data_IF_430438068954
#
_entry.id   IF_430438068954
#
_cell.length_a   1.000
_cell.length_b   1.000
_cell.length_c   1.000
_cell.angle_alpha   90.00
_cell.angle_beta   90.00
_cell.angle_gamma   90.00
#
_symmetry.space_group_name_H-M   'P 1'
#
loop_
_entity.id
_entity.type
_entity.pdbx_description
1 polymer ?
#
# COMPACT_ATOMS: atom_id res chain seq x y z
N UNK A 1 -48.82 3.18 57.08
CA UNK A 1 -47.99 2.93 55.97
C UNK A 1 -48.94 1.65 55.38
N UNK A 2 -49.52 1.51 54.41
CA UNK A 2 -49.93 0.55 53.54
C UNK A 2 -49.32 -0.10 52.72
N UNK A 3 -48.86 -1.51 53.00
CA UNK A 3 -48.30 -2.27 52.03
C UNK A 3 -48.27 -1.88 50.24
N UNK A 4 -49.40 -1.72 50.21
CA UNK A 4 -49.66 -1.05 49.01
C UNK A 4 -48.68 -0.06 48.28
N UNK A 5 -48.26 1.07 49.22
CA UNK A 5 -47.28 1.77 49.02
C UNK A 5 -46.11 1.98 48.77
N UNK A 6 -45.53 0.57 49.94
CA UNK A 6 -44.30 0.53 49.50
C UNK A 6 -43.71 -0.68 48.96
N UNK A 7 -44.50 -1.37 47.68
CA UNK A 7 -44.21 -2.52 46.76
C UNK A 7 -44.74 -1.19 45.56
N UNK A 8 -45.33 -0.27 45.30
CA UNK A 8 -45.19 0.95 44.76
C UNK A 8 -44.33 1.62 44.35
N UNK A 9 -43.38 2.03 45.26
CA UNK A 9 -42.06 2.84 45.75
C UNK A 9 -41.13 1.46 44.95
N UNK A 10 -40.89 0.33 45.52
CA UNK A 10 -40.64 -0.68 44.87
C UNK A 10 -40.33 -0.84 43.19
N UNK A 11 -41.06 -0.94 43.11
CA UNK A 11 -41.28 -1.04 41.83
C UNK A 11 -41.28 -0.40 40.49
N UNK A 12 -41.68 0.76 41.58
CA UNK A 12 -40.87 2.26 40.45
C UNK A 12 -39.23 2.65 40.39
N UNK A 13 -38.90 2.23 41.59
CA UNK A 13 -37.54 2.42 41.93
C UNK A 13 -36.40 1.00 40.79
N UNK A 14 -37.10 -0.23 41.01
CA UNK A 14 -36.90 -0.77 39.96
C UNK A 14 -37.25 -0.49 38.25
N UNK A 15 -37.75 -0.14 38.03
CA UNK A 15 -37.99 0.44 36.79
C UNK A 15 -37.51 1.43 36.24
N UNK A 16 -37.42 2.79 37.14
CA UNK A 16 -36.17 3.57 37.11
C UNK A 16 -34.85 3.52 36.70
N UNK A 17 -34.31 2.17 37.65
CA UNK A 17 -33.05 1.94 37.81
C UNK A 17 -32.44 0.91 36.27
N UNK A 18 -33.47 0.34 35.99
CA UNK A 18 -33.68 -0.49 34.30
C UNK A 18 -33.92 0.51 33.13
N UNK A 19 -33.94 1.74 33.18
CA UNK A 19 -34.18 3.03 32.32
C UNK A 19 -33.19 3.54 32.12
N UNK A 20 -32.36 3.70 33.19
CA UNK A 20 -30.98 4.09 33.83
C UNK A 20 -29.57 3.59 33.05
N UNK A 21 -29.90 1.97 32.65
CA UNK A 21 -28.97 1.22 32.43
C UNK A 21 -29.02 0.90 30.96
N UNK A 22 -30.39 1.27 30.45
CA UNK A 22 -30.53 1.21 28.59
C UNK A 22 -30.27 2.47 27.88
N UNK A 23 -30.14 3.53 28.84
CA UNK A 23 -30.42 4.84 28.56
C UNK A 23 -28.61 5.00 27.79
N UNK A 24 -27.77 4.06 27.79
CA UNK A 24 -26.34 4.80 27.72
C UNK A 24 -25.93 3.23 26.99
N UNK A 25 -26.47 2.76 25.82
CA UNK A 25 -25.96 1.17 24.66
C UNK A 25 -25.55 1.78 23.33
N UNK A 26 -25.61 2.56 22.37
CA UNK A 26 -25.55 2.71 21.40
C UNK A 26 -23.82 3.54 21.47
N UNK A 27 -22.85 2.43 21.49
CA UNK A 27 -21.44 3.05 21.27
C UNK A 27 -21.51 3.13 19.65
N UNK A 28 -21.98 2.92 18.92
CA UNK A 28 -21.79 3.45 17.33
C UNK A 28 -23.04 4.80 16.91
N UNK A 29 -24.04 5.17 17.75
CA UNK A 29 -24.60 6.35 17.55
C UNK A 29 -23.22 7.63 17.78
N UNK A 30 -23.53 7.65 16.52
CA UNK A 30 -22.24 9.35 16.29
C UNK A 30 -23.15 10.32 17.76
N UNK A 31 -24.18 10.79 17.91
CA UNK A 31 -24.58 11.62 18.81
C UNK A 31 -25.18 12.48 17.92
N UNK A 32 -26.02 13.31 18.72
CA UNK A 32 -26.57 14.89 18.72
C UNK A 32 -25.97 15.74 18.02
N UNK A 33 -25.66 16.09 17.00
CA UNK A 33 -25.00 17.37 16.41
C UNK A 33 -25.28 18.70 16.43
N UNK A 34 -25.49 19.48 17.42
CA UNK A 34 -25.97 20.99 17.02
C UNK A 34 -25.62 22.06 16.55
N UNK A 35 -26.35 22.46 15.21
CA UNK A 35 -25.99 23.40 14.80
C UNK A 35 -25.08 23.05 13.46
N UNK A 36 -24.98 22.21 12.67
CA UNK A 36 -24.23 21.61 12.38
C UNK A 36 -23.45 21.99 10.63
N UNK A 37 -23.68 23.52 10.23
CA UNK A 37 -23.52 23.77 9.35
C UNK A 37 -22.07 24.48 9.86
N UNK A 38 -21.30 24.00 8.64
CA UNK A 38 -19.87 23.91 8.53
C UNK A 38 -19.42 23.28 9.00
N UNK A 39 -19.48 22.08 9.98
CA UNK A 39 -19.17 20.57 10.34
C UNK A 39 -18.36 20.31 9.12
N UNK A 40 -19.24 19.76 8.01
CA UNK A 40 -19.32 19.53 6.66
C UNK A 40 -18.48 20.49 5.61
N UNK A 41 -17.85 20.20 5.17
CA UNK A 41 -17.28 21.01 4.22
C UNK A 41 -18.12 21.22 2.80
N UNK A 42 -18.24 22.68 2.44
CA UNK A 42 -19.27 22.06 1.04
C UNK A 42 -17.83 21.50 0.07
N UNK A 43 -17.16 21.91 -0.10
CA UNK A 43 -15.89 21.16 -1.33
C UNK A 43 -15.90 19.60 -1.40
N UNK A 44 -15.97 18.97 -2.12
CA UNK A 44 -15.21 17.87 -1.78
C UNK A 44 -13.90 17.32 -1.32
N UNK A 45 -13.78 16.48 -0.58
CA UNK A 45 -12.80 15.99 0.27
C UNK A 45 -12.63 14.83 -0.37
N UNK A 46 -10.83 14.94 -0.49
CA UNK A 46 -10.54 13.38 -1.52
C UNK A 46 -10.23 12.20 -0.94
N UNK A 47 -10.57 12.08 0.24
CA UNK A 47 -10.93 10.61 1.03
C UNK A 47 -12.20 10.92 1.86
N UNK A 48 -13.06 11.60 2.03
CA UNK A 48 -14.28 11.81 3.14
C UNK A 48 -15.29 12.25 2.04
N UNK A 49 -16.27 11.02 2.66
CA UNK A 49 -17.90 11.10 2.06
C UNK A 49 -18.82 11.02 3.03
N UNK A 50 -19.53 12.34 3.08
CA UNK A 50 -21.13 11.98 3.86
C UNK A 50 -22.07 11.58 2.73
N UNK A 51 -21.92 12.26 1.73
CA UNK A 51 -22.75 11.75 0.12
C UNK A 51 -22.62 11.14 -0.72
N UNK A 52 -23.29 9.83 -1.27
CA UNK A 52 -22.64 9.78 -2.56
C UNK A 52 -22.80 11.09 -3.56
N UNK A 53 -21.53 10.55 -4.15
CA UNK A 53 -21.56 11.77 -5.66
C UNK A 53 -22.09 11.62 -6.84
N UNK A 54 -23.18 12.50 -7.18
CA UNK A 54 -24.14 11.97 -8.12
C UNK A 54 -23.87 12.56 -9.36
N UNK A 55 -22.52 13.18 -9.47
CA UNK A 55 -21.78 14.00 -10.95
C UNK A 55 -21.02 12.76 -11.03
N UNK A 56 -20.36 11.73 -10.07
CA UNK A 56 -19.45 10.36 -10.96
C UNK A 56 -20.37 9.37 -10.56
N UNK A 57 -20.29 8.56 -11.52
CA UNK A 57 -20.78 6.93 -12.02
C UNK A 57 -21.06 6.02 -10.96
N UNK A 58 -19.66 6.61 -10.17
CA UNK A 58 -19.08 5.41 -9.19
C UNK A 58 -19.43 5.96 -7.83
N UNK A 59 -20.24 6.70 -7.49
CA UNK A 59 -20.77 7.73 -6.58
C UNK A 59 -19.75 8.13 -5.40
N UNK A 60 -18.20 8.07 -6.16
CA UNK A 60 -17.17 8.61 -5.05
C UNK A 60 -16.84 9.98 -5.14
N UNK A 61 -16.24 10.39 -4.66
CA UNK A 61 -15.87 11.73 -4.87
C UNK A 61 -14.46 11.91 -6.02
N UNK A 62 -13.45 10.32 -5.84
CA UNK A 62 -12.39 10.37 -6.46
C UNK A 62 -12.72 10.26 -7.68
N UNK A 63 -11.57 10.56 -8.75
CA UNK A 63 -11.93 10.16 -9.88
C UNK A 63 -10.58 9.54 -10.47
N UNK A 64 -10.45 7.90 -11.40
CA UNK A 64 -9.65 8.14 -11.46
C UNK A 64 -8.76 9.06 -13.19
N UNK A 65 -7.61 9.12 -12.68
CA UNK A 65 -6.87 10.09 -13.78
C UNK A 65 -7.10 9.37 -15.42
N UNK A 66 -7.11 10.33 -16.79
CA UNK A 66 -6.88 9.24 -17.68
C UNK A 66 -5.70 9.10 -18.51
N UNK A 67 -6.38 7.52 -18.99
CA UNK A 67 -5.19 6.94 -18.98
C UNK A 67 -4.01 7.56 -20.19
N UNK A 68 -2.83 7.10 -19.77
CA UNK A 68 -1.29 7.73 -20.23
C UNK A 68 -1.09 9.23 -19.95
N UNK A 69 -2.09 9.97 -19.00
CA UNK A 69 -1.49 11.04 -18.15
C UNK A 69 0.08 10.72 -17.16
N UNK A 70 0.83 12.06 -17.35
CA UNK A 70 1.97 11.84 -16.44
C UNK A 70 1.46 13.35 -15.53
N UNK A 71 1.94 13.21 -14.52
CA UNK A 71 1.81 15.17 -13.52
C UNK A 71 3.13 15.07 -13.77
N UNK A 72 3.02 16.89 -13.83
CA UNK A 72 4.41 17.29 -13.65
C UNK A 72 5.17 16.66 -12.50
N UNK A 73 6.66 16.70 -12.78
CA UNK A 73 7.74 15.96 -11.99
C UNK A 73 7.49 14.39 -11.37
N UNK A 74 7.25 13.97 -12.59
CA UNK A 74 6.50 12.35 -11.77
C UNK A 74 7.11 11.53 -12.79
N UNK A 75 7.69 12.14 -13.71
CA UNK A 75 8.27 10.92 -15.15
C UNK A 75 8.62 9.60 -14.84
N UNK A 76 10.45 10.16 -13.04
CA UNK A 76 10.34 8.64 -12.77
C UNK A 76 9.74 7.60 -12.45
N UNK A 77 8.65 8.09 -12.45
CA UNK A 77 7.26 7.22 -11.72
C UNK A 77 7.24 5.63 -13.31
N UNK A 78 7.16 6.14 -14.19
CA UNK A 78 6.89 5.45 -15.52
C UNK A 78 8.50 4.80 -16.03
N UNK A 79 8.48 3.79 -16.07
CA UNK A 79 9.77 2.75 -16.36
C UNK A 79 9.52 2.41 -17.52
N UNK A 80 8.69 2.83 -18.92
CA UNK A 80 8.15 2.67 -19.83
C UNK A 80 8.44 0.90 -20.05
N UNK A 81 8.65 0.36 -19.59
CA UNK A 81 8.43 -1.29 -19.21
C UNK A 81 6.82 -1.87 -18.74
N UNK A 82 6.45 -2.64 -19.53
CA UNK A 82 5.12 -3.28 -19.63
C UNK A 82 5.30 -4.60 -18.66
N UNK A 83 3.86 -4.84 -18.06
CA UNK A 83 4.00 -5.56 -16.40
C UNK A 83 4.76 -7.15 -17.26
N UNK A 84 4.34 -7.50 -18.16
CA UNK A 84 4.76 -8.87 -18.20
C UNK A 84 6.27 -8.87 -18.70
N UNK A 85 6.88 -7.74 -19.12
CA UNK A 85 8.16 -7.72 -19.45
C UNK A 85 9.71 -7.54 -18.64
N UNK A 86 9.24 -8.44 -17.65
CA UNK A 86 10.66 -8.48 -16.73
C UNK A 86 12.08 -8.37 -16.97
N UNK A 87 12.20 -9.21 -17.87
CA UNK A 87 13.58 -9.22 -18.76
C UNK A 87 14.13 -8.34 -19.27
N UNK A 88 12.56 -7.15 -19.77
CA UNK A 88 13.39 -6.10 -20.66
C UNK A 88 13.90 -5.18 -19.00
N UNK A 89 13.22 -5.54 -18.39
CA UNK A 89 13.49 -4.54 -16.86
C UNK A 89 15.05 -4.46 -16.05
N UNK A 90 15.35 -5.83 -16.67
CA UNK A 90 16.83 -6.63 -15.83
C UNK A 90 17.74 -5.51 -16.67
N UNK A 91 17.45 -6.03 -18.12
CA UNK A 91 18.38 -5.66 -19.01
C UNK A 91 18.28 -3.82 -19.12
N UNK A 92 17.38 -3.02 -19.01
CA UNK A 92 17.40 -1.44 -19.29
C UNK A 92 17.45 -0.64 -18.26
N UNK A 93 16.68 -1.12 -16.74
CA UNK A 93 17.01 -0.30 -15.47
C UNK A 93 17.80 -0.73 -14.45
N UNK A 94 18.86 0.44 -14.51
CA UNK A 94 19.64 0.91 -13.65
C UNK A 94 19.29 1.37 -11.86
N UNK A 95 19.93 0.85 -10.82
CA UNK A 95 19.41 1.40 -9.98
C UNK A 95 20.52 3.11 -10.06
N UNK A 96 20.27 4.21 -9.73
CA UNK A 96 20.30 5.48 -9.52
C UNK A 96 21.13 5.64 -7.70
N UNK A 97 20.94 4.89 -7.20
CA UNK A 97 21.37 4.80 -6.12
C UNK A 97 22.88 4.81 -5.48
N UNK A 98 23.27 4.80 -4.77
CA UNK A 98 24.57 4.74 -4.20
C UNK A 98 24.38 3.42 -2.95
N UNK A 99 25.24 2.99 -2.75
CA UNK A 99 24.66 1.76 -1.48
C UNK A 99 25.43 2.38 -0.22
N UNK A 100 24.78 3.21 0.33
CA UNK A 100 25.45 3.97 1.73
C UNK A 100 24.45 3.20 2.79
N UNK A 101 24.65 3.53 3.60
CA UNK A 101 24.35 2.86 5.03
C UNK A 101 22.80 3.20 5.36
N UNK A 102 23.11 4.50 5.06
CA UNK A 102 21.63 5.54 5.15
C UNK A 102 20.23 5.03 4.36
N UNK A 103 20.67 4.05 2.91
CA UNK A 103 19.44 3.98 1.81
C UNK A 103 19.04 2.47 2.24
N UNK A 104 20.37 1.87 2.67
CA UNK A 104 19.88 0.39 2.91
C UNK A 104 18.81 0.44 4.68
N UNK A 105 19.55 1.41 5.49
CA UNK A 105 18.58 1.43 6.70
C UNK A 105 17.18 1.97 6.61
N UNK A 106 17.30 2.58 5.42
CA UNK A 106 15.41 3.53 5.13
C UNK A 106 14.68 2.07 3.97
N UNK A 107 15.50 1.34 3.30
CA UNK A 107 15.11 0.16 2.41
C UNK A 107 14.46 -0.78 3.74
N UNK A 108 14.97 -1.08 4.48
CA UNK A 108 14.91 -2.30 5.96
C UNK A 108 13.31 -1.39 6.55
N UNK A 109 13.57 -0.38 6.86
CA UNK A 109 12.14 0.12 7.23
C UNK A 109 11.18 -0.02 6.21
N UNK A 110 11.50 0.50 4.88
CA UNK A 110 10.50 0.13 3.84
C UNK A 110 10.17 -1.88 3.74
N UNK A 111 10.64 -2.17 3.65
CA UNK A 111 10.98 -3.61 3.27
C UNK A 111 9.92 -4.13 4.85
N UNK A 112 10.15 -3.68 6.10
CA UNK A 112 9.34 -4.03 7.21
C UNK A 112 7.95 -3.68 7.20
N UNK A 113 8.28 -2.39 7.01
CA UNK A 113 6.36 -2.16 6.91
C UNK A 113 5.91 -2.63 5.83
N UNK A 114 6.34 -3.04 4.24
CA UNK A 114 5.39 -3.48 3.05
C UNK A 114 5.68 -5.01 2.16
N UNK A 115 6.70 -5.25 3.24
CA UNK A 115 7.24 -6.55 2.46
C UNK A 115 7.57 -7.92 3.38
N UNK A 116 7.65 -7.63 4.66
CA UNK A 116 8.39 -8.75 6.10
C UNK A 116 7.14 -9.48 6.13
N UNK A 117 5.84 -9.01 6.22
CA UNK A 117 4.65 -9.73 6.66
C UNK A 117 4.52 -10.87 5.82
N UNK A 118 4.70 -11.02 4.82
CA UNK A 118 5.13 -12.32 3.23
C UNK A 118 6.54 -12.72 3.78
N UNK A 119 7.18 -12.26 3.44
CA UNK A 119 8.61 -12.61 3.06
C UNK A 119 9.84 -12.84 4.29
N UNK A 120 9.47 -12.87 5.31
CA UNK A 120 9.68 -13.01 6.71
C UNK A 120 11.07 -11.90 7.03
N UNK A 121 11.59 -11.45 7.81
CA UNK A 121 12.49 -10.90 8.49
C UNK A 121 13.97 -11.02 7.53
N UNK A 122 14.12 -12.41 7.45
CA UNK A 122 15.53 -13.06 6.84
C UNK A 122 15.38 -12.89 5.14
N UNK A 123 14.25 -12.35 4.79
CA UNK A 123 13.64 -12.94 3.46
C UNK A 123 13.55 -14.52 2.96
N UNK A 124 13.42 -15.51 3.98
CA UNK A 124 13.26 -16.70 3.98
C UNK A 124 11.93 -17.08 3.15
N UNK A 125 10.57 -16.58 3.13
CA UNK A 125 9.32 -16.69 2.53
C UNK A 125 8.60 -17.15 4.37
N UNK A 126 9.33 -17.12 5.33
CA UNK A 126 8.98 -17.68 6.47
C UNK A 126 7.64 -15.93 7.43
N UNK A 127 7.58 -15.60 6.62
CA UNK A 127 6.50 -14.62 7.12
C UNK A 127 5.38 -14.81 7.70
N UNK A 128 4.47 -14.04 8.56
CA UNK A 128 3.09 -14.41 9.15
C UNK A 128 1.93 -14.81 7.87
N UNK A 129 2.06 -14.10 6.84
CA UNK A 129 1.15 -14.40 6.08
C UNK A 129 1.41 -15.60 4.81
N UNK A 130 2.82 -15.58 4.75
CA UNK A 130 3.32 -16.57 3.77
C UNK A 130 3.27 -17.44 4.05
N UNK A 131 3.72 -18.41 5.49
CA UNK A 131 2.77 -19.46 5.84
C UNK A 131 1.29 -20.12 5.07
N UNK A 132 0.97 -18.72 5.21
CA UNK A 132 -0.78 -19.64 4.90
C UNK A 132 -1.17 -19.24 3.30
N UNK A 133 0.09 -18.01 2.64
CA UNK A 133 0.01 -18.10 1.31
C UNK A 133 0.76 -19.13 0.14
N UNK A 134 1.83 -19.74 0.80
CA UNK A 134 2.36 -20.86 -0.02
C UNK A 134 3.54 -20.34 -1.04
N UNK A 135 4.57 -20.71 -1.35
CA UNK A 135 5.37 -20.04 -2.90
C UNK A 135 5.92 -18.67 -2.59
N UNK A 136 6.09 -18.17 -1.05
CA UNK A 136 6.36 -17.11 -1.30
C UNK A 136 8.25 -17.32 -1.35
N UNK A 137 8.99 -16.94 -2.14
CA UNK A 137 10.29 -17.30 -2.62
C UNK A 137 11.36 -16.70 -1.19
N UNK A 138 12.37 -17.92 -0.96
CA UNK A 138 13.52 -18.01 -1.10
C UNK A 138 14.44 -16.54 -1.27
N UNK A 139 15.22 -15.56 -0.44
CA UNK A 139 15.77 -15.21 -1.34
C UNK A 139 17.20 -15.12 -1.77
N UNK A 140 17.87 -16.10 -0.57
CA UNK A 140 19.13 -16.41 -0.29
C UNK A 140 19.36 -17.65 -1.29
N UNK A 141 18.39 -18.35 -2.11
CA UNK A 141 18.74 -19.87 -1.86
C UNK A 141 18.02 -19.75 -4.14
N UNK A 142 18.39 -20.62 -4.46
CA UNK A 142 18.37 -20.88 -6.24
C UNK A 142 18.50 -19.56 -7.33
N UNK A 143 17.30 -19.32 -8.06
CA UNK A 143 17.32 -18.89 -9.10
C UNK A 143 16.59 -16.95 -8.29
N UNK A 144 16.65 -17.30 -7.44
CA UNK A 144 16.09 -15.52 -6.70
C UNK A 144 17.74 -14.74 -5.64
N UNK A 145 18.27 -15.93 -5.32
CA UNK A 145 19.85 -14.97 -4.71
C UNK A 145 20.61 -14.34 -6.52
N UNK A 146 20.55 -14.92 -7.21
CA UNK A 146 21.15 -14.03 -8.51
C UNK A 146 20.17 -13.11 -9.30
N UNK A 147 19.06 -12.81 -8.40
CA UNK A 147 18.58 -11.56 -9.39
C UNK A 147 18.71 -10.06 -9.49
N UNK A 148 18.83 -9.92 -10.20
CA UNK A 148 19.56 -8.43 -9.90
C UNK A 148 17.86 -7.03 -9.47
N UNK A 149 18.69 -5.91 -9.08
CA UNK A 149 17.89 -4.74 -8.71
C UNK A 149 16.64 -4.53 -9.65
N UNK A 150 16.66 -4.47 -11.00
CA UNK A 150 16.06 -3.90 -11.67
C UNK A 150 15.07 -5.34 -11.75
N UNK A 151 14.56 -6.69 -11.55
CA UNK A 151 14.58 -7.50 -11.18
C UNK A 151 13.34 -7.29 -10.40
N UNK A 152 13.79 -6.68 -9.21
CA UNK A 152 12.81 -6.95 -7.59
C UNK A 152 12.30 -5.33 -7.71
N UNK A 153 12.68 -4.34 -8.70
CA UNK A 153 11.77 -3.11 -8.77
C UNK A 153 10.84 -3.10 -9.85
N UNK A 154 11.20 -4.28 -10.50
CA UNK A 154 10.14 -4.47 -11.95
C UNK A 154 8.82 -4.68 -10.97
N UNK A 155 9.44 -5.94 -10.20
CA UNK A 155 8.17 -7.23 -9.00
C UNK A 155 7.53 -6.30 -8.36
N UNK A 156 8.13 -5.68 -7.59
CA UNK A 156 7.40 -4.55 -6.69
C UNK A 156 6.61 -3.64 -7.57
N UNK A 157 6.70 -2.38 -8.61
CA UNK A 157 5.72 -2.01 -9.36
C UNK A 157 4.87 -2.91 -10.12
N UNK A 158 5.07 -4.58 -10.61
CA UNK A 158 3.89 -4.60 -11.00
C UNK A 158 3.11 -6.25 -10.48
N UNK A 159 3.92 -6.75 -9.37
CA UNK A 159 3.55 -7.80 -8.90
C UNK A 159 4.08 -8.86 -9.56
N UNK A 160 3.82 -10.27 -9.41
CA UNK A 160 4.15 -11.33 -10.24
C UNK A 160 3.78 -12.57 -9.55
N UNK A 161 2.87 -12.95 -10.07
CA UNK A 161 1.95 -14.83 -9.65
C UNK A 161 1.41 -14.01 -8.77
N UNK A 162 1.24 -15.00 -7.45
CA UNK A 162 0.41 -14.33 -6.70
C UNK A 162 0.90 -13.04 -5.59
N UNK A 163 1.93 -12.26 -5.76
CA UNK A 163 2.33 -11.37 -5.67
C UNK A 163 1.56 -9.81 -6.15
N UNK A 164 0.57 -9.30 -5.52
CA UNK A 164 -0.09 -7.91 -5.79
C UNK A 164 1.10 -7.10 -6.40
N UNK A 165 0.82 -5.86 -7.08
CA UNK A 165 1.73 -5.11 -7.45
C UNK A 165 1.45 -3.90 -5.96
N UNK A 166 2.88 -3.59 -5.68
CA UNK A 166 3.03 -2.53 -4.71
C UNK A 166 3.59 -0.94 -5.15
N UNK A 167 3.49 -0.99 -6.64
CA UNK A 167 3.83 0.37 -7.16
C UNK A 167 3.29 1.91 -6.68
N UNK A 168 1.91 1.70 -6.71
CA UNK A 168 1.25 2.57 -5.43
C UNK A 168 1.41 3.32 -4.12
N UNK A 169 2.11 1.98 -3.28
CA UNK A 169 2.14 2.49 -1.68
C UNK A 169 3.87 2.58 -1.89
N UNK A 170 4.62 2.14 -2.71
CA UNK A 170 6.03 2.57 -2.75
C UNK A 170 6.68 3.43 -3.87
N UNK A 171 7.21 4.87 -3.53
CA UNK A 171 7.64 5.31 -4.54
C UNK A 171 9.12 4.95 -5.67
N UNK A 172 9.57 5.83 -7.01
CA UNK A 172 10.38 4.92 -7.51
C UNK A 172 11.57 4.94 -6.54
N UNK A 173 11.87 5.78 -6.03
CA UNK A 173 13.20 5.50 -5.16
C UNK A 173 13.45 4.85 -3.85
N UNK A 174 12.46 4.68 -3.20
CA UNK A 174 12.13 3.74 -1.92
C UNK A 174 11.91 2.76 -2.43
N UNK A 175 11.02 2.24 -4.01
CA UNK A 175 11.47 0.87 -4.63
C UNK A 175 12.82 0.47 -4.72
N UNK A 176 13.75 1.24 -5.53
CA UNK A 176 15.33 0.80 -5.81
C UNK A 176 16.09 0.83 -4.34
N UNK A 177 15.68 1.52 -3.23
CA UNK A 177 16.09 1.18 -1.40
C UNK A 177 15.72 -0.21 -1.68
N UNK A 178 14.66 -0.60 -1.09
CA UNK A 178 13.82 -1.70 -0.80
C UNK A 178 14.30 -2.81 -1.62
N UNK A 179 14.98 -2.64 -2.75
CA UNK A 179 15.34 -3.50 -3.79
C UNK A 179 17.20 -3.55 -3.83
N UNK A 180 17.67 -2.60 -3.40
CA UNK A 180 18.70 -3.24 -2.30
C UNK A 180 18.77 -3.30 -1.22
N UNK A 181 18.18 -3.64 -0.21
CA UNK A 181 18.06 -4.33 1.10
C UNK A 181 18.03 -5.70 0.66
N UNK A 182 16.61 -5.83 -0.21
CA UNK A 182 16.52 -7.27 -0.89
C UNK A 182 17.95 -8.44 -1.36
N UNK A 183 19.10 -7.57 -1.93
CA UNK A 183 20.12 -7.45 -2.32
C UNK A 183 20.77 -8.29 -1.25
N UNK A 184 20.45 -7.69 0.12
CA UNK A 184 21.56 -8.23 1.38
C UNK A 184 20.65 -8.77 1.78
N UNK A 185 19.57 -9.13 1.42
CA UNK A 185 19.01 -10.48 2.29
C UNK A 185 19.32 -11.66 1.34
N UNK A 186 19.61 -11.22 0.04
CA UNK A 186 19.99 -12.46 -1.13
C UNK A 186 21.24 -12.83 -0.40
N UNK A 187 22.20 -12.23 0.31
CA UNK A 187 23.61 -12.83 0.94
C UNK A 187 23.50 -13.85 2.01
N UNK A 188 22.06 -13.92 2.52
CA UNK A 188 21.62 -15.23 3.46
C UNK A 188 22.68 -14.56 5.05
N UNK A 189 22.63 -13.01 5.08
CA UNK A 189 23.36 -12.89 6.51
C UNK A 189 22.08 -11.67 7.14
N UNK A 190 21.04 -11.96 6.55
CA UNK A 190 20.08 -11.22 6.79
C UNK A 190 20.45 -9.25 7.21
N UNK A 191 20.16 -8.89 8.23
CA UNK A 191 19.82 -7.72 8.15
C UNK A 191 21.48 -7.25 8.76
N UNK A 192 21.78 -8.22 9.33
CA UNK A 192 23.16 -7.90 9.61
C UNK A 192 25.02 -7.48 8.46
N UNK A 193 24.00 -8.26 7.06
CA UNK A 193 24.79 -8.18 6.11
C UNK A 193 24.63 -6.12 5.38
N UNK A 194 23.83 -5.74 6.22
CA UNK A 194 23.84 -4.16 5.70
C UNK A 194 25.21 -3.26 5.93
N UNK A 195 26.11 -3.58 6.60
CA UNK A 195 27.55 -2.88 6.82
C UNK A 195 28.68 -3.28 5.75
N UNK A 196 28.57 -4.71 5.31
CA UNK A 196 29.36 -5.41 4.20
C UNK A 196 28.78 -4.74 3.31
N UNK A 197 27.23 -4.88 2.98
CA UNK A 197 26.94 -3.84 1.43
C UNK A 197 27.41 -2.22 1.26
N UNK A 198 26.94 -1.59 2.33
CA UNK A 198 27.60 -0.32 2.31
C UNK A 198 29.13 0.13 2.58
N UNK A 199 29.76 -1.18 2.67
CA UNK A 199 31.74 -0.54 2.11
C UNK A 199 31.96 -1.41 0.97
N UNK A 200 31.05 -2.05 -0.13
CA UNK A 200 31.52 -2.60 -1.12
C UNK A 200 31.43 -1.17 -2.52
N UNK A 201 32.07 -0.50 -2.56
CA UNK A 201 32.16 -0.11 -3.94
C UNK A 201 31.41 -0.31 -5.30
N UNK A 202 30.28 -0.17 -5.35
CA UNK A 202 29.87 -0.79 -6.80
C UNK A 202 30.40 0.36 -7.83
N UNK A 203 30.57 -0.25 -8.91
CA UNK A 203 31.73 0.15 -10.09
C UNK A 203 30.45 1.79 -10.69
N UNK A 204 30.70 2.67 -10.95
CA UNK A 204 30.48 3.57 -11.65
C UNK A 204 29.51 3.46 -13.31
N UNK A 205 29.95 2.38 -13.51
CA UNK A 205 29.61 2.15 -14.82
C UNK A 205 28.13 1.12 -14.65
N UNK A 206 27.64 0.63 -13.77
CA UNK A 206 26.73 0.04 -13.66
C UNK A 206 25.30 1.71 -13.44
N UNK A 207 25.62 2.81 -13.55
CA UNK A 207 24.60 4.10 -13.00
C UNK A 207 23.80 4.14 -14.51
N UNK A 208 22.48 4.66 -14.22
CA UNK A 208 21.74 5.03 -15.45
C UNK A 208 21.85 6.21 -15.80
N UNK A 209 22.13 6.72 -16.66
CA UNK A 209 22.16 8.19 -17.28
C UNK A 209 20.86 8.01 -18.32
N UNK A 210 20.26 9.95 -18.90
CA UNK A 210 19.45 9.71 -19.40
C UNK A 210 19.52 9.07 -20.90
N UNK A 211 20.76 9.07 -21.62
CA UNK A 211 21.62 8.43 -22.55
C UNK A 211 21.10 6.70 -22.87
N UNK A 212 20.88 6.34 -21.60
CA UNK A 212 20.45 4.90 -21.70
C UNK A 212 18.98 4.33 -21.18
N UNK A 213 17.83 5.53 -21.47
CA UNK A 213 16.60 5.56 -21.23
C UNK A 213 15.72 6.18 -22.10
N UNK A 214 16.41 5.87 -23.56
CA UNK A 214 15.18 6.06 -24.66
C UNK A 214 14.19 5.05 -24.61
N UNK A 215 12.92 5.71 -24.72
CA UNK A 215 11.53 4.89 -25.03
C UNK A 215 11.87 3.70 -25.91
N UNK A 216 11.84 2.70 -26.30
CA UNK A 216 11.97 1.14 -26.93
C UNK A 216 10.13 1.15 -26.97
N UNK A 217 9.35 1.45 -28.16
CA UNK A 217 8.28 1.15 -28.30
C UNK A 217 6.63 2.06 -27.60
N UNK A 218 5.74 2.20 -28.44
CA UNK A 218 4.80 2.65 -27.78
C UNK A 218 4.31 2.78 -26.59
N UNK A 219 4.37 3.09 -25.43
CA UNK A 219 4.11 2.74 -24.36
C UNK A 219 2.73 2.42 -24.66
N UNK A 220 2.03 1.27 -24.28
CA UNK A 220 0.38 0.90 -24.28
C UNK A 220 -0.37 1.82 -23.16
N UNK A 221 0.02 3.42 -22.77
CA UNK A 221 -0.84 4.42 -22.68
C UNK A 221 -2.72 4.53 -23.39
N UNK A 222 -2.49 3.69 -24.12
CA UNK A 222 -4.02 3.11 -24.68
C UNK A 222 -4.30 2.53 -23.88
N UNK A 223 -4.12 1.38 -22.88
CA UNK A 223 -4.88 0.83 -22.36
C UNK A 223 -4.72 0.77 -20.57
N UNK A 224 -5.63 1.06 -20.44
CA UNK A 224 -6.45 1.23 -18.69
C UNK A 224 -5.78 -0.52 -18.12
N UNK A 225 -5.38 0.42 -16.86
CA UNK A 225 -5.45 -1.38 -16.21
C UNK A 225 -6.75 -2.07 -16.27
N UNK A 226 -6.70 -3.38 -16.35
CA UNK A 226 -7.75 -4.21 -16.98
C UNK A 226 -8.74 -4.06 -15.41
N UNK A 227 -7.98 -3.98 -14.04
CA UNK A 227 -8.41 -3.03 -12.52
C UNK A 227 -8.37 -1.57 -12.91
N UNK A 228 -9.25 -0.59 -13.08
CA UNK A 228 -9.82 0.13 -12.86
C UNK A 228 -10.55 0.40 -11.51
N UNK A 229 -10.09 1.08 -10.32
CA UNK A 229 -10.10 1.06 -9.36
C UNK A 229 -11.35 -0.18 -8.98
N UNK A 230 -11.22 -1.22 -8.43
CA UNK A 230 -12.47 -2.04 -7.88
C UNK A 230 -12.92 -1.34 -6.63
N UNK A 231 -13.64 0.02 -6.71
CA UNK A 231 -14.69 0.69 -5.88
C UNK A 231 -15.89 -0.85 -6.01
N UNK A 232 -16.44 -1.56 -5.11
CA UNK A 232 -17.56 -1.54 -5.21
C UNK A 232 -18.42 -0.65 -5.02
N UNK A 233 -19.98 -0.74 -5.88
CA UNK A 233 -20.69 0.59 -5.82
C UNK A 233 -20.84 1.12 -4.03
N UNK A 234 -20.47 2.24 -3.55
CA UNK A 234 -20.40 3.16 -2.60
C UNK A 234 -21.86 2.26 -2.01
N UNK A 235 -21.75 1.65 -0.80
CA UNK A 235 -22.90 0.85 -0.23
C UNK A 235 -23.86 1.76 0.13
N UNK A 236 -23.43 2.88 0.78
CA UNK A 236 -24.31 4.01 1.30
C UNK A 236 -25.51 4.11 0.86
N UNK A 237 -26.30 3.76 0.10
CA UNK A 237 -27.80 4.33 0.28
C UNK A 237 -28.40 4.37 -1.00
N UNK A 238 -29.38 3.39 -1.27
CA UNK A 238 -30.33 3.62 -2.76
C UNK A 238 -30.87 4.89 -2.28
N UNK A 239 -31.18 6.69 -2.81
CA UNK A 239 -31.44 6.98 -2.85
C UNK A 239 -32.73 6.68 -3.49
N UNK A 240 -34.10 6.63 -2.93
CA UNK A 240 -35.35 6.79 -2.83
C UNK A 240 -35.86 7.88 -2.12
#
# INVERSE_FOLDING_TARGET
MTHSFKYGVQASAILFASVLTTACHEANDPGLEYAPQMYESLPYDPLRQVDANTVNPMGINERTPAIGTVPRGKLNYFSHVGKDSVGIAERKLRNPLRYTLANLEEGKVLYTRNCQHCHGEQGDGQGPVGAKFKGVPNYATGAYATMNEAHIYHVIQWGKGRMMPHGSQVNPEERWKIAMYVRVLQKGKGPDGMSEMAQSDLDPSQKTNPENTAPLGQAQADKASETPGQGDQARNGTAE
#
